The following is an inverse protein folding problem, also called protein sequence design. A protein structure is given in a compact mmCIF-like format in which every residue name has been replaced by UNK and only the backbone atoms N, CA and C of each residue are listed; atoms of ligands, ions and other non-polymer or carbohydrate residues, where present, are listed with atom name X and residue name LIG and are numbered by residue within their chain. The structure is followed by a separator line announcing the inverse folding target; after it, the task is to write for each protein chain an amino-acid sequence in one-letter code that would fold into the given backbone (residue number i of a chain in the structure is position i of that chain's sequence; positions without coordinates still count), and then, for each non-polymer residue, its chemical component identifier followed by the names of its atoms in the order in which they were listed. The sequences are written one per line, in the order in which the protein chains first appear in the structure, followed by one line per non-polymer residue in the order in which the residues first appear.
data_IF_117968091260
#
_entry.id   IF_117968091260
#
_cell.length_a   1.000
_cell.length_b   1.000
_cell.length_c   1.000
_cell.angle_alpha   90.00
_cell.angle_beta   90.00
_cell.angle_gamma   90.00
#
_symmetry.space_group_name_H-M   'P 1'
#
loop_
_entity.id
_entity.type
_entity.pdbx_description
1 polymer ?
#
# COMPACT_ATOMS: atom_id res chain seq x y z
N UNK A 1 2.94 -4.64 25.27
CA UNK A 1 1.57 -4.89 24.87
C UNK A 1 1.79 -4.24 23.59
N UNK A 2 1.05 -4.06 22.29
CA UNK A 2 0.85 -3.78 20.80
C UNK A 2 -0.16 -2.61 21.23
N UNK A 3 0.32 -1.78 21.16
CA UNK A 3 -0.96 -0.13 21.06
C UNK A 3 -1.06 0.57 19.87
N UNK A 4 0.18 0.40 19.00
CA UNK A 4 -0.05 1.12 17.41
C UNK A 4 0.18 -0.05 16.38
N UNK A 5 -0.51 0.00 15.53
CA UNK A 5 -0.41 -0.80 14.24
C UNK A 5 -0.66 -0.02 13.36
N UNK A 6 0.28 -0.04 12.54
CA UNK A 6 0.55 0.63 10.91
C UNK A 6 0.38 -0.47 10.09
N UNK A 7 -0.40 -0.13 9.19
CA UNK A 7 -0.44 -1.28 7.64
C UNK A 7 -0.21 -0.38 6.29
N UNK A 8 0.32 -1.38 5.51
CA UNK A 8 0.39 -0.62 3.71
C UNK A 8 -1.12 -1.01 3.24
N UNK A 9 -1.07 -0.53 2.34
CA UNK A 9 -2.28 -0.20 1.43
C UNK A 9 -2.79 -1.52 0.31
N UNK A 10 -1.30 -1.41 -0.67
CA UNK A 10 -1.19 -2.46 -1.44
C UNK A 10 -1.67 -4.03 -1.13
N UNK A 11 -2.57 -5.28 -1.54
CA UNK A 11 -2.55 -6.54 -1.21
C UNK A 11 -3.22 -6.61 0.55
N UNK A 12 -3.82 -5.34 1.43
CA UNK A 12 -4.00 -5.34 2.41
C UNK A 12 -5.18 -4.82 2.26
N UNK A 13 -5.67 -3.00 2.13
CA UNK A 13 -6.81 -2.53 1.64
C UNK A 13 -7.42 -2.69 0.25
N UNK A 14 -6.01 -2.57 -1.00
CA UNK A 14 -6.54 -2.67 -2.13
C UNK A 14 -5.89 -3.92 -3.03
N UNK A 15 -6.99 -4.65 -3.45
CA UNK A 15 -6.43 -5.51 -4.46
C UNK A 15 -5.48 -4.67 -5.55
N UNK A 16 -4.25 -4.78 -5.40
CA UNK A 16 -3.74 -4.68 -6.45
C UNK A 16 -2.34 -5.71 -6.99
N UNK A 17 -3.26 -6.79 -6.78
CA UNK A 17 -2.47 -8.20 -7.18
C UNK A 17 -2.54 -8.33 -8.58
N UNK A 18 -1.44 -9.58 -9.05
CA UNK A 18 -1.16 -9.72 -9.98
C UNK A 18 -2.38 -10.24 -10.79
N UNK A 19 -2.94 -11.42 -9.89
CA UNK A 19 -4.07 -12.75 -9.61
C UNK A 19 -5.36 -11.90 -10.08
N UNK A 20 -5.56 -10.63 -9.60
CA UNK A 20 -6.69 -10.01 -9.99
C UNK A 20 -6.33 -9.45 -11.26
N UNK A 21 -5.90 -8.78 -11.59
CA UNK A 21 -5.67 -8.51 -13.15
C UNK A 21 -5.70 -9.94 -14.20
N UNK A 22 -5.08 -10.25 -13.82
CA UNK A 22 -5.39 -12.07 -14.28
C UNK A 22 -6.67 -12.40 -14.59
N UNK A 23 -7.57 -12.50 -13.38
CA UNK A 23 -8.45 -12.86 -13.95
C UNK A 23 -9.85 -11.42 -14.23
N UNK A 24 -9.46 -9.89 -14.38
CA UNK A 24 -10.06 -9.18 -14.87
C UNK A 24 -10.48 -9.53 -16.44
N UNK A 25 -8.70 -9.80 -16.88
CA UNK A 25 -8.16 -10.18 -18.15
C UNK A 25 -8.40 -11.27 -18.96
N UNK A 26 -9.16 -12.45 -18.30
CA UNK A 26 -8.97 -13.23 -18.52
C UNK A 26 -7.39 -13.85 -19.13
N UNK A 27 -6.16 -13.34 -18.97
CA UNK A 27 -5.31 -13.80 -19.13
C UNK A 27 -4.18 -13.69 -17.88
N UNK A 28 -2.98 -14.48 -18.22
CA UNK A 28 -1.85 -14.23 -17.58
C UNK A 28 -1.47 -13.04 -17.78
N UNK A 29 -1.15 -11.92 -16.41
CA UNK A 29 -1.08 -10.64 -16.39
C UNK A 29 0.29 -10.71 -15.71
N UNK A 30 1.31 -11.60 -15.39
CA UNK A 30 2.53 -11.22 -15.12
C UNK A 30 3.35 -10.73 -15.60
N UNK A 31 4.01 -11.13 -16.62
CA UNK A 31 4.95 -10.14 -17.29
C UNK A 31 4.38 -8.71 -17.36
N UNK A 32 3.11 -8.31 -17.97
CA UNK A 32 2.07 -7.06 -18.21
C UNK A 32 2.88 -6.40 -16.65
N UNK A 33 2.02 -6.85 -15.50
CA UNK A 33 2.70 -7.01 -14.22
C UNK A 33 4.16 -6.32 -13.59
N UNK A 34 4.81 -6.95 -14.23
CA UNK A 34 6.28 -6.69 -13.91
C UNK A 34 6.83 -5.36 -14.81
N UNK A 35 6.67 -5.43 -15.92
CA UNK A 35 6.52 -4.27 -17.03
C UNK A 35 6.19 -2.97 -16.05
N UNK A 36 5.02 -2.98 -15.76
CA UNK A 36 4.36 -1.82 -15.45
C UNK A 36 5.07 -1.45 -14.04
N UNK A 37 5.27 -2.52 -13.18
CA UNK A 37 6.17 -2.00 -11.92
C UNK A 37 7.54 -1.79 -12.03
N UNK A 38 8.14 -1.79 -13.52
CA UNK A 38 9.35 -1.34 -13.37
C UNK A 38 9.98 0.02 -14.29
N UNK A 39 11.37 0.13 -13.89
CA UNK A 39 11.85 1.27 -14.83
C UNK A 39 11.45 2.48 -13.87
N UNK A 40 10.72 3.48 -14.22
CA UNK A 40 10.06 4.87 -13.99
C UNK A 40 9.06 4.42 -13.29
N UNK A 41 8.31 3.79 -13.40
CA UNK A 41 7.18 3.55 -11.81
C UNK A 41 7.47 4.24 -10.36
N UNK A 42 9.08 4.15 -10.05
CA UNK A 42 9.31 4.64 -8.89
C UNK A 42 9.03 5.86 -8.45
N UNK A 43 9.21 7.00 -9.73
CA UNK A 43 8.95 8.01 -9.78
C UNK A 43 7.33 8.59 -9.51
N UNK A 44 6.75 7.57 -9.99
CA UNK A 44 4.94 7.92 -10.10
C UNK A 44 5.00 7.94 -8.59
N UNK A 45 5.92 6.55 -7.80
CA UNK A 45 5.56 6.59 -6.42
C UNK A 45 6.16 7.60 -5.43
N UNK A 46 7.26 8.25 -6.22
CA UNK A 46 7.42 9.18 -5.59
C UNK A 46 7.19 10.82 -5.71
N UNK A 47 6.03 10.49 -6.66
CA UNK A 47 5.22 11.70 -6.66
C UNK A 47 5.97 12.93 -7.90
N UNK A 48 7.00 12.40 -8.28
CA UNK A 48 7.93 13.13 -9.24
C UNK A 48 7.52 13.13 -10.52
N UNK A 49 6.37 11.94 -11.10
CA UNK A 49 6.05 11.57 -12.51
C UNK A 49 4.62 11.32 -12.38
N UNK A 50 3.62 11.74 -13.12
CA UNK A 50 2.01 11.39 -12.72
C UNK A 50 1.99 9.90 -14.02
N UNK A 51 1.02 9.42 -13.93
CA UNK A 51 0.44 7.96 -14.29
C UNK A 51 0.16 8.34 -15.79
N UNK A 52 -0.37 9.71 -16.31
CA UNK A 52 -1.02 9.55 -17.32
C UNK A 52 0.43 9.86 -18.69
N UNK A 53 1.62 10.40 -17.76
CA UNK A 53 3.04 10.46 -18.54
C UNK A 53 3.45 9.52 -18.62
N UNK A 54 3.32 8.69 -17.74
CA UNK A 54 3.75 7.27 -17.27
C UNK A 54 3.49 6.44 -18.19
N UNK A 55 1.83 6.23 -18.68
CA UNK A 55 1.67 5.18 -20.06
C UNK A 55 2.14 6.02 -20.92
N UNK A 56 2.61 7.14 -21.46
CA UNK A 56 2.88 7.59 -22.82
C UNK A 56 4.28 6.75 -23.32
N UNK A 57 5.05 6.69 -21.99
CA UNK A 57 6.15 5.32 -22.36
C UNK A 57 6.08 4.46 -22.94
N UNK A 58 4.84 3.64 -22.79
CA UNK A 58 4.62 2.36 -23.05
C UNK A 58 3.76 2.65 -24.74
N UNK A 59 3.72 3.57 -25.69
CA UNK A 59 3.18 3.80 -26.90
C UNK A 59 3.05 2.97 -27.73
N UNK A 60 4.49 2.69 -27.46
CA UNK A 60 4.87 1.38 -28.87
C UNK A 60 4.91 -0.14 -28.33
N UNK A 61 4.26 -0.25 -27.11
CA UNK A 61 4.75 -1.52 -26.34
C UNK A 61 3.56 -2.47 -27.01
N UNK A 62 3.65 -3.50 -27.20
CA UNK A 62 2.58 -4.32 -27.61
C UNK A 62 1.65 -4.86 -26.72
N UNK A 63 2.02 -4.92 -25.02
CA UNK A 63 1.29 -4.76 -24.31
C UNK A 63 0.60 -3.13 -23.44
N UNK A 64 0.66 -2.24 -24.31
CA UNK A 64 0.34 -0.48 -24.47
C UNK A 64 -1.39 -1.04 -23.88
N UNK A 65 -2.06 -1.49 -24.58
CA UNK A 65 -3.36 -1.49 -24.21
C UNK A 65 -3.85 -2.05 -22.77
N UNK A 66 -3.39 -2.89 -22.76
CA UNK A 66 -3.52 -3.53 -20.89
C UNK A 66 -2.74 -2.48 -19.64
N UNK A 67 -1.65 -1.91 -20.01
CA UNK A 67 -0.95 -1.23 -19.58
C UNK A 67 -1.64 0.01 -19.44
N UNK A 68 -2.48 0.43 -20.40
CA UNK A 68 -2.89 1.88 -20.15
C UNK A 68 -4.55 1.95 -19.38
N UNK A 69 -4.94 0.57 -19.62
CA UNK A 69 -6.23 0.39 -18.64
C UNK A 69 -5.67 -0.05 -17.33
N UNK A 70 -4.94 -0.97 -16.91
CA UNK A 70 -4.60 -0.73 -15.50
C UNK A 70 -4.07 0.44 -14.92
N UNK A 71 -3.46 1.28 -15.74
CA UNK A 71 -2.96 2.07 -14.71
C UNK A 71 -4.23 3.89 -15.17
N UNK A 72 -5.11 3.83 -16.29
CA UNK A 72 -6.08 4.50 -15.96
C UNK A 72 -7.00 5.03 -14.88
N UNK A 73 -6.61 6.16 -14.41
CA UNK A 73 -7.49 6.86 -13.23
C UNK A 73 -8.72 6.71 -12.77
N UNK A 74 -9.22 6.17 -13.60
CA UNK A 74 -10.51 6.74 -13.76
C UNK A 74 -10.95 4.74 -13.77
N UNK A 75 -10.41 4.27 -13.82
CA UNK A 75 -10.46 2.48 -13.68
C UNK A 75 -9.69 1.75 -12.48
N UNK A 76 -9.35 2.50 -11.72
CA UNK A 76 -8.91 1.87 -10.70
C UNK A 76 -9.96 1.77 -9.17
N UNK A 77 -11.67 1.64 -9.81
CA UNK A 77 -12.24 1.12 -9.10
C UNK A 77 -12.63 -0.47 -9.20
N UNK A 78 -11.89 -0.70 -10.28
CA UNK A 78 -12.05 -2.27 -10.96
C UNK A 78 -10.58 -2.82 -10.99
N UNK A 79 -9.57 -2.16 -11.48
CA UNK A 79 -7.92 -2.60 -11.14
C UNK A 79 -7.57 -2.64 -9.33
N UNK A 80 -7.55 -1.89 -8.94
CA UNK A 80 -7.22 -1.91 -7.46
C UNK A 80 -8.93 -1.56 -6.32
N UNK A 81 -10.00 -2.79 -6.20
CA UNK A 81 -10.85 -3.09 -5.69
C UNK A 81 -10.49 -2.93 -3.86
N UNK A 82 -11.28 -2.27 -3.63
CA UNK A 82 -11.27 -2.06 -2.14
C UNK A 82 -11.47 -3.60 -1.27
N UNK A 83 -10.81 -4.62 -0.91
CA UNK A 83 -10.72 -5.60 0.08
C UNK A 83 -11.55 -5.31 1.35
N UNK A 84 -12.96 -5.36 1.16
CA UNK A 84 -14.06 -4.76 2.12
C UNK A 84 -14.48 -5.47 3.26
N UNK A 85 -13.63 -6.93 3.89
CA UNK A 85 -13.57 -7.56 4.62
C UNK A 85 -12.03 -6.98 5.46
N UNK A 86 -11.24 -6.97 4.78
CA UNK A 86 -9.70 -7.01 5.28
C UNK A 86 -10.33 -4.94 6.28
N UNK A 87 -10.58 -4.22 5.18
CA UNK A 87 -10.89 -2.80 5.74
C UNK A 87 -12.08 -2.97 6.87
N UNK A 88 -12.79 -3.29 7.05
CA UNK A 88 -14.04 -3.64 7.87
C UNK A 88 -12.97 -4.02 9.13
N UNK A 89 -12.32 -4.81 9.54
CA UNK A 89 -11.82 -5.15 9.94
C UNK A 89 -10.86 -4.56 11.10
N UNK A 90 -10.14 -4.18 10.04
CA UNK A 90 -9.10 -3.04 10.67
C UNK A 90 -9.58 -1.80 11.11
N UNK A 91 -10.49 -1.45 10.33
CA UNK A 91 -11.49 -0.21 11.46
C UNK A 91 -12.18 -0.69 12.34
N UNK A 92 -12.19 -2.10 12.86
CA UNK A 92 -13.18 -2.77 13.81
C UNK A 92 -12.08 -2.77 15.40
N UNK A 93 -10.41 -2.64 14.90
CA UNK A 93 -9.44 -2.22 15.94
C UNK A 93 -9.46 -1.03 16.79
N UNK A 94 -9.94 -0.19 15.52
CA UNK A 94 -10.37 1.54 16.51
C UNK A 94 -11.07 1.07 17.90
N UNK A 95 -12.35 0.37 17.83
CA UNK A 95 -13.16 0.50 18.65
C UNK A 95 -12.61 -0.38 19.84
N UNK A 96 -11.60 -1.32 18.80
CA UNK A 96 -10.79 -2.04 20.32
C UNK A 96 -9.70 -1.74 21.09
N UNK A 97 -9.29 -0.01 20.94
CA UNK A 97 -8.55 0.73 21.40
C UNK A 97 -7.07 1.04 20.72
N UNK A 98 -7.17 0.16 19.41
CA UNK A 98 -5.94 0.12 18.99
C UNK A 98 -5.77 1.85 18.25
N UNK A 99 -4.37 2.60 18.34
CA UNK A 99 -3.92 3.53 16.96
C UNK A 99 -3.89 2.78 15.87
N UNK A 100 -4.31 3.38 14.84
CA UNK A 100 -4.43 3.01 13.38
C UNK A 100 -3.44 3.83 12.35
N UNK A 101 -2.63 3.74 11.74
CA UNK A 101 -1.73 3.99 11.14
C UNK A 101 -1.45 3.48 9.63
N UNK A 102 -1.37 4.01 8.61
CA UNK A 102 -0.89 4.03 7.39
C UNK A 102 0.78 4.40 6.72
N UNK A 103 1.02 3.13 6.21
CA UNK A 103 2.90 3.81 5.74
C UNK A 103 2.69 3.09 4.07
N UNK A 104 2.21 3.90 3.22
CA UNK A 104 2.08 3.35 2.04
C UNK A 104 2.82 3.63 0.87
N UNK A 105 3.18 3.00 0.01
CA UNK A 105 4.43 3.27 -1.32
C UNK A 105 3.00 3.30 -2.34
N UNK A 106 2.26 4.62 -2.69
CA UNK A 106 1.63 4.64 -3.79
C UNK A 106 1.28 6.07 -4.55
N UNK A 107 1.11 5.94 -5.90
CA UNK A 107 0.82 7.02 -6.75
C UNK A 107 0.22 8.14 -6.08
N UNK A 108 0.18 9.19 -6.61
CA UNK A 108 -0.61 9.99 -6.47
C UNK A 108 -2.62 9.80 -6.91
N UNK A 109 -2.21 8.97 -7.86
CA UNK A 109 -3.84 9.04 -8.54
C UNK A 109 -4.51 7.85 -7.86
N UNK A 110 -3.35 6.38 -7.68
CA UNK A 110 -3.92 5.40 -6.05
C UNK A 110 -4.53 6.23 -5.11
N UNK A 111 -3.28 7.00 -4.11
CA UNK A 111 -3.63 8.17 -3.36
C UNK A 111 -5.19 8.83 -3.10
N UNK A 112 -6.02 9.18 -4.62
CA UNK A 112 -6.56 10.66 -4.60
C UNK A 112 -8.13 8.90 -4.73
N UNK A 113 -7.25 7.87 -5.28
CA UNK A 113 -8.49 6.37 -5.90
C UNK A 113 -9.26 6.58 -4.40
N UNK A 114 -7.99 5.84 -3.44
CA UNK A 114 -7.95 5.60 -1.76
C UNK A 114 -8.86 6.29 -1.36
N UNK A 115 -8.52 7.65 -1.28
CA UNK A 115 -9.33 8.49 -0.41
C UNK A 115 -11.18 8.66 -1.04
N UNK A 116 -11.21 8.40 -2.45
CA UNK A 116 -12.65 8.35 -2.82
C UNK A 116 -13.32 7.12 -2.16
N UNK A 117 -12.93 6.12 -1.53
CA UNK A 117 -13.37 4.76 -1.16
C UNK A 117 -13.20 5.08 0.77
N UNK A 118 -12.54 5.95 1.42
CA UNK A 118 -12.28 5.39 2.33
C UNK A 118 -12.48 6.66 3.28
N UNK A 119 -12.89 7.45 4.55
CA UNK A 119 -12.55 8.38 5.15
C UNK A 119 -11.15 7.72 6.32
N UNK A 120 -9.95 8.42 5.63
CA UNK A 120 -9.04 7.99 6.34
C UNK A 120 -8.88 8.67 7.76
N UNK A 121 -8.92 10.00 7.98
CA UNK A 121 -9.33 10.56 8.83
C UNK A 121 -10.53 9.30 10.11
N UNK A 122 -11.32 9.13 9.95
CA UNK A 122 -12.30 8.71 10.51
C UNK A 122 -11.34 7.74 11.44
N UNK A 123 -10.97 6.51 10.87
CA UNK A 123 -10.25 5.56 10.79
C UNK A 123 -8.52 5.42 11.75
N UNK A 124 -7.97 6.66 11.01
CA UNK A 124 -6.52 6.15 11.20
C UNK A 124 -6.34 7.36 12.20
N UNK A 125 -5.05 7.31 12.67
CA UNK A 125 -4.63 8.71 13.40
C UNK A 125 -3.88 8.86 13.10
N UNK A 126 -2.85 8.42 11.61
CA UNK A 126 -2.00 9.31 10.82
C UNK A 126 -2.17 8.28 9.50
N UNK A 127 -1.20 9.14 8.45
CA UNK A 127 -1.15 8.22 7.50
C UNK A 127 -0.02 9.10 6.73
N UNK A 128 1.31 7.98 5.83
CA UNK A 128 2.58 8.38 5.11
C UNK A 128 2.10 8.13 4.32
N UNK A 129 2.41 8.41 2.93
CA UNK A 129 1.86 7.98 1.36
C UNK A 129 3.71 8.57 0.46
N UNK A 130 4.20 7.46 -0.06
CA UNK A 130 5.39 8.27 -0.41
C UNK A 130 5.38 8.96 -1.63
N UNK A 131 3.87 9.00 -2.31
CA UNK A 131 4.35 9.88 -3.61
C UNK A 131 3.91 11.67 -2.58
N UNK A 132 3.49 11.77 -1.44
CA UNK A 132 3.40 13.07 -0.84
C UNK A 132 4.85 13.43 -0.18
N UNK A 133 5.57 12.50 0.18
CA UNK A 133 6.56 12.87 1.43
C UNK A 133 8.26 12.21 0.14
N UNK A 134 8.09 11.97 -0.78
CA UNK A 134 9.06 11.59 -1.89
C UNK A 134 9.73 10.73 -1.61
N UNK A 135 9.34 9.75 -0.53
CA UNK A 135 10.74 8.91 -0.16
C UNK A 135 9.58 7.60 -0.03
N UNK A 136 9.79 6.00 -0.25
CA UNK A 136 9.46 5.12 0.05
C UNK A 136 10.14 3.84 0.17
N UNK A 137 9.16 2.84 0.88
CA UNK A 137 9.21 1.34 1.69
C UNK A 137 10.33 0.68 0.40
N UNK A 138 11.35 0.20 1.03
CA UNK A 138 11.65 0.02 2.01
C UNK A 138 13.08 0.78 3.16
N UNK A 139 13.24 2.40 2.06
CA UNK A 139 14.03 3.11 2.96
C UNK A 139 13.78 3.21 4.51
N UNK A 140 15.23 3.62 5.06
CA UNK A 140 15.33 3.75 6.15
C UNK A 140 14.20 4.76 6.88
N UNK A 141 14.40 5.70 6.03
CA UNK A 141 14.03 7.18 6.41
C UNK A 141 12.61 7.37 6.23
N UNK A 142 11.69 6.83 5.71
CA UNK A 142 10.38 6.93 5.73
C UNK A 142 9.35 5.96 6.82
N UNK A 143 10.69 4.96 7.89
CA UNK A 143 10.39 4.39 8.64
C UNK A 143 10.26 5.17 9.81
N UNK A 144 11.51 6.28 9.94
CA UNK A 144 12.15 6.73 10.65
C UNK A 144 10.90 7.89 11.16
N UNK A 145 10.46 8.28 9.62
CA UNK A 145 9.53 9.34 9.28
C UNK A 145 8.60 9.04 10.23
N UNK A 146 7.62 7.83 10.03
CA UNK A 146 6.09 7.83 10.44
C UNK A 146 6.67 7.72 11.93
N UNK A 147 8.00 6.90 12.93
CA UNK A 147 7.79 7.02 14.35
C UNK A 147 8.15 8.37 14.96
N UNK A 148 8.59 9.15 13.71
CA UNK A 148 8.97 10.57 14.47
C UNK A 148 7.68 11.70 14.40
N UNK A 149 6.92 11.52 13.35
CA UNK A 149 5.81 12.41 13.21
C UNK A 149 4.43 12.16 13.99
N UNK A 150 4.55 10.75 14.62
CA UNK A 150 3.58 10.45 15.46
C UNK A 150 3.65 10.36 17.01
N UNK A 151 5.58 9.90 17.02
CA UNK A 151 5.83 10.12 18.42
C UNK A 151 5.60 8.35 18.90
N UNK A 152 6.04 7.74 17.79
CA UNK A 152 5.10 5.92 18.16
C UNK A 152 6.38 5.28 19.05
N UNK A 153 6.05 4.79 19.87
CA UNK A 153 6.75 3.98 20.42
C UNK A 153 7.35 2.44 19.65
N UNK A 154 8.59 2.63 19.50
CA UNK A 154 8.54 0.86 18.58
C UNK A 154 8.34 -0.26 19.37
N UNK A 155 8.45 -0.36 20.46
CA UNK A 155 8.46 -1.68 21.61
C UNK A 155 6.90 -1.48 21.30
N UNK A 156 6.04 -0.79 21.08
CA UNK A 156 3.96 -0.73 21.36
C UNK A 156 3.80 -0.81 20.13
N UNK A 157 5.03 -0.77 18.96
CA UNK A 157 4.59 -0.80 17.98
C UNK A 157 4.06 -1.84 16.40
N UNK A 158 3.30 -2.00 16.03
CA UNK A 158 3.39 -3.25 14.98
C UNK A 158 2.85 -2.84 13.57
N UNK A 159 3.84 -2.97 12.47
CA UNK A 159 3.74 -2.64 11.37
C UNK A 159 3.09 -4.06 10.61
N UNK A 160 2.48 -4.28 9.76
CA UNK A 160 1.94 -5.34 8.47
C UNK A 160 2.09 -4.76 7.02
N UNK A 161 2.88 -5.78 6.39
CA UNK A 161 3.35 -5.44 4.80
C UNK A 161 3.41 -6.80 4.49
N UNK A 162 2.44 -6.61 2.92
CA UNK A 162 2.23 -8.08 1.98
C UNK A 162 3.62 -8.58 1.82
N UNK A 163 4.64 -7.63 1.30
CA UNK A 163 5.97 -8.21 0.81
C UNK A 163 7.35 -8.27 1.87
N UNK A 164 7.96 -8.97 2.36
CA UNK A 164 9.00 -9.99 2.90
C UNK A 164 10.12 -8.71 2.90
N UNK A 165 10.62 -8.01 1.87
CA UNK A 165 11.31 -6.87 1.55
C UNK A 165 11.19 -5.57 2.02
N UNK A 166 9.93 -5.65 2.15
CA UNK A 166 9.26 -4.39 3.29
C UNK A 166 9.59 -4.33 4.88
N UNK A 167 9.00 -5.51 5.41
CA UNK A 167 8.56 -6.28 6.47
C UNK A 167 10.66 -6.34 6.92
N UNK A 168 11.50 -6.65 5.80
CA UNK A 168 12.70 -6.97 6.84
C UNK A 168 13.32 -5.07 6.55
N UNK A 169 12.67 -4.31 5.87
CA UNK A 169 13.65 -2.49 6.29
C UNK A 169 12.76 -2.19 7.20
N UNK A 170 11.51 -2.54 7.55
CA UNK A 170 11.23 -2.10 8.52
C UNK A 170 11.87 -2.58 10.10
N UNK A 171 12.04 -3.77 9.96
CA UNK A 171 12.65 -4.74 11.11
C UNK A 171 14.29 -3.52 11.38
N UNK A 172 15.13 -3.94 9.94
CA UNK A 172 16.29 -2.96 9.58
C UNK A 172 16.32 -1.44 10.50
N UNK A 173 14.79 -1.10 10.63
CA UNK A 173 14.84 0.26 11.02
C UNK A 173 14.42 0.32 12.43
N UNK A 174 14.15 -0.75 13.22
CA UNK A 174 13.59 -1.05 14.91
C UNK A 174 12.41 -0.69 14.64
N UNK A 175 11.65 -0.86 13.90
CA UNK A 175 10.14 -1.79 13.96
C UNK A 175 9.92 -2.93 14.14
N UNK A 176 8.72 -3.52 14.95
CA UNK A 176 8.20 -4.65 14.62
C UNK A 176 7.43 -4.90 13.70
N UNK A 177 7.53 -5.62 12.86
CA UNK A 177 6.94 -6.04 11.59
C UNK A 177 6.91 -7.45 11.45
N UNK A 178 5.85 -7.52 10.69
CA UNK A 178 4.84 -9.10 10.04
C UNK A 178 4.78 -8.69 8.70
N UNK A 179 4.94 -10.09 7.59
CA UNK A 179 4.15 -10.30 6.81
C UNK A 179 2.85 -10.42 6.88
N UNK A 180 1.82 -9.63 6.55
CA UNK A 180 0.00 -9.43 5.68
C UNK A 180 0.19 -10.90 5.46
N UNK A 181 -0.89 -11.98 5.64
CA UNK A 181 -1.25 -12.98 5.02
C UNK A 181 -2.66 -12.88 5.15
N UNK A 182 -3.22 -12.26 6.12
CA UNK A 182 -4.70 -12.67 6.56
C UNK A 182 -5.03 -11.85 7.43
N UNK A 183 -5.97 -11.74 7.55
CA UNK A 183 -6.54 -10.80 9.27
C UNK A 183 -6.57 -11.92 10.64
N UNK A 184 -6.02 -12.74 10.23
CA UNK A 184 -5.92 -14.18 11.07
C UNK A 184 -4.48 -13.82 11.94
N UNK A 185 -3.51 -13.53 11.14
CA UNK A 185 -2.15 -13.17 11.61
C UNK A 185 -1.53 -11.91 12.13
N UNK A 186 -3.13 -10.99 11.99
CA UNK A 186 -2.90 -9.98 12.74
C UNK A 186 -3.48 -10.10 14.10
N UNK A 187 -4.45 -10.71 14.69
CA UNK A 187 -5.41 -11.42 15.39
C UNK A 187 -4.11 -12.05 16.56
N UNK A 188 -3.61 -13.21 15.81
CA UNK A 188 -2.47 -13.58 16.41
C UNK A 188 -1.05 -13.24 17.13
N UNK A 189 -0.85 -12.28 16.45
CA UNK A 189 -0.16 -10.88 16.80
C UNK A 189 -0.48 -10.49 18.19
N UNK A 190 -1.55 -9.79 17.96
CA UNK A 190 -2.55 -8.79 18.96
C UNK A 190 -2.77 -9.76 20.20
N UNK A 191 -2.70 -10.98 20.49
CA UNK A 191 -3.26 -12.05 21.45
C UNK A 191 -1.49 -12.13 22.18
N UNK A 192 -0.81 -12.30 21.81
CA UNK A 192 0.51 -12.33 22.49
C UNK A 192 0.83 -11.09 23.46
#
# INVERSE_FOLDING_TARGET
MIKNIIFDIGGIILDDSVENLSRIFDKDMHEVYKKIYSGNFKKCLLGNLNITEYIKEFKNDKDYKYISEILKPSKQDIMNPLIKENYEYICNLKNRGYNLYILSNLTKETYNHLNSLIDINKYFDGAIFSCEVGIKKPNKEIFELIINRYNLNTNETLFFDDKERIVNGAIESGLKAKIFKSIDDVETELIK
#
